data_IF_313296636651
#
_entry.id   IF_313296636651
#
_cell.length_a   1.000
_cell.length_b   1.000
_cell.length_c   1.000
_cell.angle_alpha   90.00
_cell.angle_beta   90.00
_cell.angle_gamma   90.00
#
_symmetry.space_group_name_H-M   'P 1'
#
loop_
_entity.id
_entity.type
_entity.pdbx_description
1 polymer ?
#
# COMPACT_ATOMS: atom_id res chain seq x y z
N UNK A 1 21.39 -8.98 0.50
CA UNK A 1 20.22 -8.01 -0.19
C UNK A 1 20.17 -8.34 -1.64
N UNK A 2 19.12 -8.68 -2.02
CA UNK A 2 19.01 -8.61 -3.79
C UNK A 2 19.42 -7.54 -4.53
N UNK A 3 19.77 -7.36 -5.16
CA UNK A 3 20.35 -5.84 -5.86
C UNK A 3 18.48 -6.06 -6.37
N UNK A 4 17.58 -5.25 -6.23
CA UNK A 4 16.86 -4.40 -6.72
C UNK A 4 17.28 -3.70 -8.31
N UNK A 5 16.90 -3.90 -9.41
CA UNK A 5 17.00 -3.07 -10.25
C UNK A 5 15.44 -2.42 -10.40
N UNK A 6 15.69 -1.27 -10.52
CA UNK A 6 14.57 -0.06 -10.39
C UNK A 6 14.60 1.16 -11.50
N UNK A 7 13.73 1.82 -12.38
CA UNK A 7 13.39 2.75 -13.17
C UNK A 7 12.79 3.98 -12.29
N UNK A 8 13.14 5.03 -13.16
CA UNK A 8 11.67 5.80 -12.36
C UNK A 8 10.82 5.81 -12.68
N UNK A 9 9.40 6.21 -11.95
CA UNK A 9 7.99 5.66 -12.17
C UNK A 9 7.71 4.50 -11.68
N UNK A 10 8.89 3.51 -11.49
CA UNK A 10 8.57 2.16 -10.84
C UNK A 10 7.72 2.65 -9.27
N UNK A 11 6.61 1.55 -9.26
CA UNK A 11 5.77 1.48 -8.02
C UNK A 11 6.93 0.03 -7.34
N UNK A 12 7.39 0.82 -6.06
CA UNK A 12 8.01 -0.13 -5.44
C UNK A 12 6.85 -0.31 -3.65
N UNK A 13 6.88 -1.83 -3.70
CA UNK A 13 6.59 -2.31 -1.99
C UNK A 13 7.28 -2.41 -1.16
N UNK A 14 6.63 -2.08 -0.11
CA UNK A 14 8.46 -2.23 1.26
C UNK A 14 7.05 -3.51 2.33
N UNK A 15 7.22 -4.33 2.26
CA UNK A 15 6.61 -4.98 3.33
C UNK A 15 7.43 -5.77 5.05
N UNK A 16 6.57 -4.23 5.88
CA UNK A 16 6.99 -4.11 6.90
C UNK A 16 6.20 -5.04 7.81
N UNK A 17 5.72 -6.29 7.95
CA UNK A 17 4.84 -7.52 8.34
C UNK A 17 3.64 -7.05 8.33
N UNK A 18 3.74 -6.45 9.32
CA UNK A 18 2.01 -5.94 9.47
C UNK A 18 1.20 -5.55 8.14
N UNK A 19 1.88 -4.63 7.02
CA UNK A 19 1.29 -3.44 6.52
C UNK A 19 2.43 -3.41 5.24
N UNK A 20 1.90 -3.62 3.92
CA UNK A 20 2.57 -3.07 2.89
C UNK A 20 2.86 -0.93 2.94
N UNK A 21 4.23 -0.43 2.36
CA UNK A 21 4.51 0.68 2.06
C UNK A 21 4.47 0.59 0.58
N UNK A 22 3.61 1.71 0.01
CA UNK A 22 3.74 1.95 -1.32
C UNK A 22 5.18 2.97 -1.67
N UNK A 23 5.44 3.00 -2.97
CA UNK A 23 6.52 4.34 -2.85
C UNK A 23 6.43 4.37 -4.46
N UNK A 24 6.53 5.35 -5.07
CA UNK A 24 6.75 5.66 -6.42
C UNK A 24 8.59 6.19 -6.95
N UNK A 25 9.34 5.52 -7.27
CA UNK A 25 10.56 5.46 -7.66
C UNK A 25 10.79 6.78 -8.33
N UNK A 26 11.81 7.97 -8.09
CA UNK A 26 11.70 9.06 -8.43
C UNK A 26 13.11 9.12 -9.67
N UNK A 27 13.30 10.12 -10.22
CA UNK A 27 14.39 10.56 -11.15
C UNK A 27 15.44 11.06 -10.67
N UNK A 28 15.30 11.60 -9.02
CA UNK A 28 16.51 11.53 -8.54
C UNK A 28 17.45 10.72 -7.65
N UNK A 29 18.72 11.02 -7.11
CA UNK A 29 19.47 10.31 -6.48
C UNK A 29 19.90 11.01 -4.78
N UNK A 30 20.10 10.13 -3.73
CA UNK A 30 20.14 10.84 -2.64
C UNK A 30 21.97 11.24 -2.88
N UNK A 31 22.61 11.70 -1.84
CA UNK A 31 23.57 11.77 -1.90
C UNK A 31 25.18 10.52 -1.57
N UNK A 32 24.53 9.44 -1.48
CA UNK A 32 24.68 8.08 -1.46
C UNK A 32 24.95 7.40 -2.93
N UNK A 33 24.23 7.98 -4.17
CA UNK A 33 24.15 7.46 -5.12
C UNK A 33 22.19 6.23 -5.17
N UNK A 34 22.08 6.52 -4.43
CA UNK A 34 20.73 5.22 -4.29
C UNK A 34 19.59 6.46 -4.54
N UNK A 35 18.78 5.60 -5.82
CA UNK A 35 17.06 6.77 -5.88
C UNK A 35 16.27 7.01 -4.61
N UNK A 36 15.76 8.10 -5.19
CA UNK A 36 14.93 8.56 -4.21
C UNK A 36 13.48 8.27 -4.30
N UNK A 37 12.78 8.14 -3.43
CA UNK A 37 11.64 7.52 -3.28
C UNK A 37 10.18 8.91 -2.98
N UNK A 38 8.97 8.17 -3.68
CA UNK A 38 8.19 9.41 -3.55
C UNK A 38 6.77 8.65 -2.71
N UNK A 39 6.46 9.19 -1.94
CA UNK A 39 5.80 8.45 -0.50
C UNK A 39 4.34 9.25 -0.05
N UNK A 40 3.13 8.97 0.40
CA UNK A 40 2.20 9.57 1.19
C UNK A 40 2.95 8.49 2.78
N UNK A 41 3.22 8.79 3.96
CA UNK A 41 3.82 8.88 5.24
C UNK A 41 2.75 8.98 6.22
N UNK A 42 2.69 8.41 7.06
CA UNK A 42 2.15 8.48 8.43
C UNK A 42 3.30 9.38 9.30
N UNK A 43 4.69 9.15 9.05
CA UNK A 43 5.20 10.10 9.60
C UNK A 43 5.54 11.18 9.47
N UNK A 44 5.19 11.02 8.24
CA UNK A 44 5.33 13.07 7.91
C UNK A 44 3.92 13.42 7.63
N UNK A 45 2.88 12.85 7.76
CA UNK A 45 1.37 13.55 7.63
C UNK A 45 1.39 13.73 6.17
N UNK A 46 2.06 13.62 5.22
CA UNK A 46 2.38 13.81 3.81
C UNK A 46 2.89 12.93 2.94
N UNK A 47 3.54 13.64 1.90
CA UNK A 47 3.60 13.19 0.55
C UNK A 47 5.14 13.63 0.80
N UNK A 48 6.35 13.09 0.83
CA UNK A 48 7.39 13.62 0.73
C UNK A 48 8.69 13.03 -0.16
N UNK A 49 9.06 13.30 -1.01
CA UNK A 49 10.03 12.72 -1.70
C UNK A 49 11.86 12.57 -0.57
N UNK A 50 11.77 10.99 -0.51
CA UNK A 50 13.01 10.66 0.38
C UNK A 50 14.36 9.63 0.01
N UNK A 51 15.06 9.74 0.60
CA UNK A 51 16.31 8.69 0.17
C UNK A 51 15.48 7.12 0.19
N UNK A 52 15.89 6.40 -0.68
CA UNK A 52 15.28 4.85 -0.72
C UNK A 52 15.76 4.14 0.84
N UNK A 53 17.03 4.06 1.50
CA UNK A 53 16.98 3.83 2.89
C UNK A 53 16.35 4.48 4.28
N UNK A 54 15.80 5.55 4.04
CA UNK A 54 15.04 6.25 4.67
C UNK A 54 13.66 5.74 4.86
N UNK A 55 12.87 5.43 3.21
CA UNK A 55 11.86 5.01 3.26
C UNK A 55 11.35 3.61 3.46
N UNK A 56 12.05 3.13 2.70
CA UNK A 56 12.58 0.61 3.39
C UNK A 56 13.06 0.56 4.41
N UNK A 57 13.86 1.45 4.99
CA UNK A 57 13.91 1.03 6.61
C UNK A 57 15.00 -0.66 6.39
N UNK A 58 15.38 -0.74 5.31
CA UNK A 58 16.22 -2.24 5.34
C UNK A 58 15.14 -3.07 5.45
N UNK A 59 13.45 -3.01 4.93
CA UNK A 59 13.01 -4.34 4.91
C UNK A 59 12.83 -4.83 3.63
N UNK A 60 11.89 -5.75 3.18
CA UNK A 60 11.89 -6.24 1.98
C UNK A 60 11.12 -5.52 0.98
N UNK A 61 12.03 -5.06 0.02
CA UNK A 61 10.98 -4.48 -1.21
C UNK A 61 11.33 -4.54 -2.24
N UNK A 62 10.16 -4.52 -3.04
CA UNK A 62 10.52 -5.36 -4.51
C UNK A 62 9.73 -4.55 -5.73
N UNK A 63 9.44 -4.52 -6.57
CA UNK A 63 8.58 -3.68 -8.23
C UNK A 63 7.38 -4.32 -8.23
N UNK A 64 6.42 -3.38 -7.11
CA UNK A 64 5.24 -4.05 -8.12
C UNK A 64 4.46 -4.63 -9.16
N UNK A 65 3.65 -5.75 -9.52
CA UNK A 65 3.32 -5.64 -10.89
C UNK A 65 2.32 -5.13 -11.46
N UNK A 66 2.97 -3.96 -11.74
CA UNK A 66 1.62 -2.74 -12.11
C UNK A 66 1.88 -2.05 -13.51
N UNK A 67 0.73 -2.04 -14.55
CA UNK A 67 0.91 -1.73 -15.64
C UNK A 67 -0.13 -0.40 -15.42
N UNK A 68 0.51 0.83 -15.92
CA UNK A 68 -0.13 2.00 -16.27
C UNK A 68 0.62 3.05 -17.33
N UNK A 69 -0.70 3.37 -18.07
CA UNK A 69 -0.14 4.04 -19.60
C UNK A 69 0.25 5.80 -19.52
N UNK A 70 -0.12 6.08 -18.17
CA UNK A 70 0.38 7.53 -17.79
C UNK A 70 2.23 7.69 -18.29
N UNK A 71 2.47 8.78 -18.46
CA UNK A 71 4.05 8.92 -18.68
C UNK A 71 4.33 9.08 -17.58
N UNK A 72 5.96 8.56 -17.59
CA UNK A 72 6.59 8.83 -16.23
C UNK A 72 6.98 10.08 -15.68
N UNK A 73 6.90 10.72 -16.51
CA UNK A 73 7.52 12.33 -16.36
C UNK A 73 6.14 12.73 -16.06
N UNK A 74 4.53 12.60 -16.48
CA UNK A 74 3.58 13.31 -15.57
C UNK A 74 3.34 12.76 -14.32
N UNK A 75 3.65 10.98 -13.67
CA UNK A 75 3.63 10.57 -12.54
C UNK A 75 4.66 11.35 -11.90
N UNK A 76 5.48 11.60 -12.13
CA UNK A 76 6.57 12.52 -11.18
C UNK A 76 6.30 13.86 -10.76
N UNK A 77 5.49 14.32 -12.12
CA UNK A 77 5.33 16.06 -11.97
C UNK A 77 3.86 15.92 -10.80
N UNK A 78 2.91 15.08 -10.96
CA UNK A 78 2.07 15.45 -10.04
C UNK A 78 2.35 14.59 -8.88
N UNK A 79 3.05 13.37 -8.53
CA UNK A 79 3.68 12.88 -7.28
C UNK A 79 4.18 14.27 -6.72
N UNK A 80 5.17 15.14 -6.75
CA UNK A 80 5.93 16.15 -6.68
C UNK A 80 4.75 17.33 -5.88
N UNK A 81 3.46 17.47 -7.14
CA UNK A 81 3.01 18.25 -6.85
C UNK A 81 1.99 17.97 -5.68
N UNK A 82 1.74 17.08 -5.09
CA UNK A 82 1.26 16.69 -3.36
C UNK A 82 2.26 16.81 -1.71
N UNK A 83 3.60 17.02 -2.66
CA UNK A 83 4.35 17.56 -1.62
C UNK A 83 3.89 18.16 -0.60
N UNK A 84 3.72 18.07 0.65
CA UNK A 84 3.46 19.06 1.56
C UNK A 84 1.78 18.76 1.91
N UNK A 85 0.84 19.11 0.29
CA UNK A 85 -0.52 18.99 0.47
C UNK A 85 -0.98 18.01 0.77
N UNK A 86 -0.63 16.51 0.86
CA UNK A 86 -1.51 15.94 0.87
C UNK A 86 -1.38 15.54 2.35
N UNK A 87 -2.80 15.58 2.54
CA UNK A 87 -3.40 14.84 4.10
C UNK A 87 -3.41 13.81 4.22
N UNK A 88 -2.40 12.94 5.05
CA UNK A 88 -2.83 11.37 5.22
C UNK A 88 -3.36 10.75 6.43
N UNK A 89 -4.36 9.67 5.43
CA UNK A 89 -5.15 9.12 6.26
C UNK A 89 -5.44 7.35 5.61
N UNK A 90 -5.15 6.76 7.04
CA UNK A 90 -4.80 5.16 6.82
C UNK A 90 -5.77 4.56 5.97
N UNK A 91 -6.92 5.37 5.86
CA UNK A 91 -8.42 4.66 5.21
C UNK A 91 -8.86 5.10 3.93
N UNK A 92 -8.32 6.59 3.52
CA UNK A 92 -8.60 7.05 2.59
C UNK A 92 -7.22 7.84 1.84
N UNK A 93 -6.27 8.07 2.64
CA UNK A 93 -5.46 9.02 2.16
C UNK A 93 -3.81 8.52 2.02
N UNK A 94 -3.83 7.03 2.08
CA UNK A 94 -2.20 6.48 2.39
C UNK A 94 -2.07 6.13 1.66
N UNK A 95 -0.40 5.59 1.77
CA UNK A 95 0.20 5.30 0.34
C UNK A 95 -0.10 4.40 -0.72
N UNK A 96 -0.95 3.58 -0.72
CA UNK A 96 -1.54 2.81 -1.73
C UNK A 96 -2.21 3.92 -2.95
N UNK A 97 -3.11 4.76 -1.68
CA UNK A 97 -3.92 5.71 -3.04
C UNK A 97 -3.11 6.62 -3.52
N UNK A 98 -2.31 7.06 -2.78
CA UNK A 98 -1.35 8.03 -3.37
C UNK A 98 -0.69 7.51 -4.55
N UNK A 99 -0.06 6.67 -4.56
CA UNK A 99 0.61 5.76 -5.68
C UNK A 99 -0.42 5.56 -6.64
N UNK A 100 -1.66 5.19 -6.59
CA UNK A 100 -2.80 4.78 -7.55
C UNK A 100 -3.29 6.19 -8.25
N UNK A 101 -3.73 7.20 -7.18
CA UNK A 101 -3.83 8.61 -8.13
C UNK A 101 -2.63 9.41 -8.50
N UNK A 102 -1.53 9.31 -8.85
CA UNK A 102 -0.12 9.71 -9.11
C UNK A 102 0.12 8.94 -10.36
N UNK A 103 -0.27 7.43 -10.55
CA UNK A 103 -0.39 6.57 -11.63
C UNK A 103 -1.36 6.21 -12.56
N UNK A 104 -2.65 6.98 -11.92
CA UNK A 104 -4.21 6.82 -13.02
C UNK A 104 -4.78 5.43 -12.87
N UNK A 105 -4.50 4.93 -11.86
CA UNK A 105 -4.55 3.48 -11.58
C UNK A 105 -5.71 3.58 -10.78
N UNK A 106 -7.03 2.81 -10.83
CA UNK A 106 -8.11 3.44 -9.82
C UNK A 106 -7.76 3.07 -8.15
N UNK A 107 -8.29 3.91 -7.63
CA UNK A 107 -8.26 4.44 -6.48
C UNK A 107 -9.44 2.99 -5.35
N UNK A 108 -9.32 1.94 -5.98
CA UNK A 108 -9.94 1.14 -5.01
C UNK A 108 -9.34 0.90 -3.58
N UNK A 109 -9.45 0.65 -2.43
CA UNK A 109 -9.17 0.17 -1.05
C UNK A 109 -9.54 -1.22 -0.75
N UNK A 110 -9.10 -1.59 -1.72
CA UNK A 110 -9.13 -3.02 -1.76
C UNK A 110 -9.19 -4.16 -0.18
N UNK A 111 -8.23 -3.75 0.06
CA UNK A 111 -7.85 -4.28 1.81
C UNK A 111 -8.89 -3.69 2.50
N UNK A 112 -9.48 -2.78 2.31
CA UNK A 112 -10.58 -1.93 3.55
C UNK A 112 -11.90 -2.82 2.65
N UNK A 113 -12.14 -2.65 1.73
CA UNK A 113 -13.58 -3.64 1.24
C UNK A 113 -13.34 -5.03 1.53
N UNK A 114 -12.00 -5.68 0.88
CA UNK A 114 -11.69 -7.16 1.30
C UNK A 114 -12.17 -7.45 2.92
N UNK A 115 -11.32 -6.47 3.63
CA UNK A 115 -11.42 -7.04 5.22
C UNK A 115 -13.12 -6.59 5.66
N UNK A 116 -13.81 -5.96 5.44
CA UNK A 116 -15.20 -5.48 5.49
C UNK A 116 -16.29 -7.00 5.07
N UNK A 117 -15.74 -6.97 3.60
CA UNK A 117 -16.73 -8.03 2.92
C UNK A 117 -15.72 -9.41 3.52
N UNK A 118 -15.07 -9.88 4.15
CA UNK A 118 -14.47 -11.02 5.18
C UNK A 118 -15.08 -11.10 5.89
N UNK A 119 -15.04 -9.62 6.74
CA UNK A 119 -15.36 -9.65 8.44
C UNK A 119 -17.35 -9.52 8.04
N UNK A 120 -17.87 -9.45 7.25
CA UNK A 120 -19.11 -9.64 7.51
C UNK A 120 -19.42 -11.18 6.82
N UNK A 121 -18.80 -11.89 6.16
CA UNK A 121 -18.86 -13.03 5.81
C UNK A 121 -18.05 -14.13 6.96
N UNK A 122 -17.44 -13.81 7.54
CA UNK A 122 -17.09 -14.50 9.20
C UNK A 122 -17.81 -14.62 9.92
N UNK A 123 -18.80 -13.46 10.23
CA UNK A 123 -19.37 -12.94 10.97
C UNK A 123 -20.74 -14.07 10.65
N UNK A 124 -21.53 -13.84 9.58
CA UNK A 124 -22.70 -14.94 8.88
C UNK A 124 -22.32 -16.73 8.70
N UNK A 125 -21.50 -16.77 8.69
CA UNK A 125 -20.47 -18.20 8.71
C UNK A 125 -21.04 -18.68 10.26
N UNK A 126 -20.38 -17.75 11.07
CA UNK A 126 -20.23 -18.33 12.43
C UNK A 126 -22.15 -18.46 13.06
N UNK A 127 -22.62 -17.67 12.69
CA UNK A 127 -23.96 -17.17 12.77
C UNK A 127 -25.09 -18.32 12.19
N UNK A 128 -24.39 -19.12 10.85
CA UNK A 128 -25.18 -19.81 10.39
C UNK A 128 -24.74 -21.69 11.24
N UNK A 129 -23.65 -21.66 11.23
CA UNK A 129 -23.10 -22.76 11.74
C UNK A 129 -23.00 -23.04 13.43
N UNK A 130 -23.19 -21.89 14.12
CA UNK A 130 -23.01 -22.16 15.18
C UNK A 130 -24.58 -22.27 15.99
N UNK A 131 -25.00 -23.33 16.99
CA UNK A 131 -26.05 -23.31 17.73
C UNK A 131 -26.07 -21.83 19.08
N UNK A 132 -26.62 -21.22 19.10
CA UNK A 132 -26.98 -20.02 19.81
C UNK A 132 -25.62 -19.19 19.89
N UNK A 133 -24.89 -18.01 18.55
CA UNK A 133 -24.13 -17.89 18.96
C UNK A 133 -24.22 -16.54 19.46
N UNK A 134 -23.00 -16.85 20.45
CA UNK A 134 -22.59 -15.77 21.17
C UNK A 134 -22.08 -14.19 20.67
N UNK A 135 -22.27 -13.62 20.61
CA UNK A 135 -21.48 -12.38 20.01
C UNK A 135 -19.72 -12.22 19.72
N UNK A 136 -19.27 -12.66 21.13
CA UNK A 136 -17.91 -12.94 21.26
C UNK A 136 -17.37 -14.21 19.75
N UNK A 137 -18.28 -14.56 19.59
CA UNK A 137 -18.27 -15.86 18.30
C UNK A 137 -18.46 -15.40 16.95
N UNK A 138 -19.43 -14.73 17.09
CA UNK A 138 -19.90 -13.54 15.58
C UNK A 138 -18.20 -13.12 15.30
N UNK A 139 -17.79 -11.68 16.69
CA UNK A 139 -16.84 -11.10 16.77
C UNK A 139 -15.31 -12.00 16.18
N UNK A 140 -15.04 -13.16 16.30
CA UNK A 140 -14.32 -14.04 16.38
C UNK A 140 -14.03 -14.30 14.61
N UNK A 141 -15.28 -14.91 14.49
CA UNK A 141 -15.27 -15.37 12.78
C UNK A 141 -14.79 -14.09 12.25
N UNK A 142 -15.65 -12.82 12.27
CA UNK A 142 -15.26 -11.65 12.00
C UNK A 142 -13.77 -11.19 11.38
N UNK A 143 -13.12 -11.21 13.04
CA UNK A 143 -11.88 -11.10 12.80
C UNK A 143 -11.10 -11.93 12.14
N UNK A 144 -11.39 -12.92 12.20
CA UNK A 144 -10.46 -13.88 11.34
C UNK A 144 -10.57 -13.93 9.96
N UNK A 145 -11.92 -14.04 9.33
CA UNK A 145 -11.80 -14.09 8.41
C UNK A 145 -11.59 -11.80 7.30
N UNK A 146 -12.16 -11.49 8.09
CA UNK A 146 -11.49 -9.96 7.57
C UNK A 146 -9.75 -9.62 7.74
N UNK A 147 -9.06 -10.39 8.77
CA UNK A 147 -7.76 -10.20 8.82
C UNK A 147 -7.17 -11.00 7.39
N UNK A 148 -7.92 -12.10 7.23
CA UNK A 148 -7.55 -13.41 5.95
C UNK A 148 -7.50 -12.86 4.33
N UNK A 149 -8.76 -12.24 4.42
CA UNK A 149 -9.14 -11.55 2.86
C UNK A 149 -8.43 -10.04 3.12
N UNK A 150 -7.86 -9.63 4.04
CA UNK A 150 -6.63 -8.52 3.84
C UNK A 150 -5.22 -8.56 3.44
N UNK A 151 -4.89 -9.98 4.03
CA UNK A 151 -4.16 -10.65 3.33
C UNK A 151 -4.06 -10.91 1.94
N UNK A 152 -5.09 -11.63 1.35
CA UNK A 152 -4.94 -11.91 0.33
C UNK A 152 -5.27 -10.85 -0.58
N UNK A 153 -5.56 -9.93 -0.27
CA UNK A 153 -6.24 -8.62 -1.60
C UNK A 153 -4.48 -7.76 -0.99
N UNK A 154 -3.41 -8.21 -0.37
CA UNK A 154 -1.71 -7.80 -0.79
C UNK A 154 -1.50 -7.54 -2.52
N UNK A 155 -0.67 -6.99 -2.72
CA UNK A 155 -0.42 -6.70 -4.12
C UNK A 155 1.23 -7.51 -3.80
N UNK A 156 0.93 -8.55 -5.22
CA UNK A 156 2.57 -9.26 -5.23
C UNK A 156 3.29 -8.88 -6.02
N UNK A 157 4.59 -9.33 -6.09
CA UNK A 157 5.85 -9.15 -6.36
C UNK A 157 5.65 -9.44 -7.97
N UNK A 158 6.40 -8.17 -8.71
CA UNK A 158 6.58 -8.57 -10.22
C UNK A 158 7.99 -9.63 -10.42
N UNK A 159 7.15 -11.02 -11.54
CA UNK A 159 8.02 -12.18 -11.50
C UNK A 159 9.13 -11.82 -12.55
#
# INVERSE_FOLDING_TARGET
MKNIIVSAGDVVVSDFGGYQHWSIVTDTFCSKGLPQLISATKRNGTVREEPWEVVTQGKHTYVADLKYDRPVSEVLSLSRSKVGSWIYSLTDNNCEHFAKWATGLNVSSTQVVAGVSGAAAGAALVGLCAENPKVTKLLGGAVVLGGLAVLAARVTEKK
#
